data_IF_204246957358
#
_entry.id   IF_204246957358
#
_cell.length_a   1.000
_cell.length_b   1.000
_cell.length_c   1.000
_cell.angle_alpha   90.00
_cell.angle_beta   90.00
_cell.angle_gamma   90.00
#
_symmetry.space_group_name_H-M   'P 1'
#
loop_
_entity.id
_entity.type
_entity.pdbx_description
1 polymer ?
#
# COMPACT_ATOMS: atom_id res chain seq x y z
N UNK A 1 3.98 -14.45 14.37
CA UNK A 1 4.04 -13.08 14.32
C UNK A 1 4.03 -12.51 12.58
N UNK A 2 2.57 -12.21 12.17
CA UNK A 2 2.15 -11.67 10.95
C UNK A 2 3.57 -10.65 10.57
N UNK A 3 4.04 -10.90 8.85
CA UNK A 3 4.43 -10.16 8.54
C UNK A 3 3.99 -8.87 8.33
N UNK A 4 4.71 -7.61 8.25
CA UNK A 4 4.03 -6.31 7.15
C UNK A 4 4.33 -7.13 5.71
N UNK A 5 3.02 -7.52 4.91
CA UNK A 5 3.15 -7.47 3.41
C UNK A 5 3.80 -5.74 2.91
N UNK A 6 3.32 -5.26 3.34
CA UNK A 6 4.21 -3.24 3.17
C UNK A 6 5.61 -3.39 3.03
N UNK A 7 5.50 -3.65 4.15
CA UNK A 7 7.42 -3.64 4.49
C UNK A 7 8.39 -4.94 3.38
N UNK A 8 7.30 -6.12 2.98
CA UNK A 8 8.18 -6.82 2.27
C UNK A 8 8.13 -6.55 1.04
N UNK A 9 7.23 -5.90 0.96
CA UNK A 9 7.37 -5.70 -0.90
C UNK A 9 7.48 -4.52 -1.12
N UNK A 10 8.33 -3.54 -0.11
CA UNK A 10 8.12 -2.02 -0.04
C UNK A 10 9.23 -1.81 -1.14
N UNK A 11 10.57 -2.14 -1.18
CA UNK A 11 11.97 -2.42 -2.15
C UNK A 11 10.84 -2.88 -3.61
N UNK A 12 10.08 -3.53 -3.59
CA UNK A 12 9.29 -3.95 -5.57
C UNK A 12 8.17 -2.93 -5.60
N UNK A 13 7.81 -2.28 -4.80
CA UNK A 13 6.69 -1.90 -5.40
C UNK A 13 7.19 -0.18 -6.06
N UNK A 14 6.58 0.76 -7.20
CA UNK A 14 6.56 0.95 -8.18
C UNK A 14 6.97 3.02 -7.52
N UNK A 15 7.70 3.29 -8.19
CA UNK A 15 8.01 4.60 -7.04
C UNK A 15 6.47 5.36 -6.71
N UNK A 16 5.89 5.41 -7.64
CA UNK A 16 4.46 5.92 -7.34
C UNK A 16 3.70 5.16 -6.11
N UNK A 17 3.84 4.11 -6.38
CA UNK A 17 2.76 3.43 -5.37
C UNK A 17 3.45 3.62 -3.68
N UNK A 18 4.74 3.65 -3.78
CA UNK A 18 5.80 3.82 -2.79
C UNK A 18 5.32 5.27 -2.25
N UNK A 19 5.19 6.08 -3.02
CA UNK A 19 4.96 7.80 -2.68
C UNK A 19 3.28 7.85 -2.29
N UNK A 20 2.41 7.36 -3.02
CA UNK A 20 1.14 7.20 -2.03
C UNK A 20 0.58 6.46 -1.04
N UNK A 21 1.72 5.69 -0.98
CA UNK A 21 1.84 5.03 0.80
C UNK A 21 2.07 6.09 1.50
N UNK A 22 3.64 6.81 1.19
CA UNK A 22 4.11 7.85 2.11
C UNK A 22 3.03 9.34 2.24
N UNK A 23 2.45 9.89 1.12
CA UNK A 23 1.13 10.83 1.43
C UNK A 23 0.06 10.21 2.38
N UNK A 24 -0.14 8.99 2.62
CA UNK A 24 -1.49 8.75 3.17
C UNK A 24 -1.22 7.80 4.82
N UNK A 25 -0.28 8.22 5.47
CA UNK A 25 0.17 7.41 6.84
C UNK A 25 -0.80 6.80 7.97
N UNK A 26 -2.03 7.69 7.59
CA UNK A 26 -3.27 7.18 8.03
C UNK A 26 -4.52 6.42 7.52
N UNK A 27 -4.22 5.46 6.37
CA UNK A 27 -4.47 4.37 5.96
C UNK A 27 -4.78 3.52 6.38
N UNK A 28 -5.88 2.68 6.56
CA UNK A 28 -6.17 1.43 7.26
C UNK A 28 -6.51 0.67 6.18
N UNK A 29 -7.55 0.63 5.03
CA UNK A 29 -7.36 -0.08 3.92
C UNK A 29 -6.85 0.62 2.83
N UNK A 30 -6.09 -0.50 1.60
CA UNK A 30 -5.80 0.40 0.57
C UNK A 30 -6.70 -0.11 -0.71
N UNK A 31 -7.04 0.95 -1.45
CA UNK A 31 -7.53 1.05 -2.54
C UNK A 31 -6.95 0.07 -3.57
N UNK A 32 -7.98 -0.07 -4.17
CA UNK A 32 -7.98 -1.35 -5.38
C UNK A 32 -6.55 -1.17 -6.18
N UNK A 33 -6.75 -0.02 -6.76
CA UNK A 33 -4.84 0.51 -7.36
C UNK A 33 -3.82 -0.11 -6.58
N UNK A 34 -4.06 0.29 -5.37
CA UNK A 34 -2.63 0.26 -4.84
C UNK A 34 -2.45 -1.34 -3.89
N UNK A 35 -3.57 -2.20 -3.85
CA UNK A 35 -3.58 -3.88 -3.81
C UNK A 35 -3.09 -4.31 -4.94
N UNK A 36 -3.87 -3.95 -6.18
CA UNK A 36 -3.16 -4.56 -7.20
C UNK A 36 -1.80 -3.98 -7.48
N UNK A 37 -1.40 -2.86 -7.51
CA UNK A 37 0.41 -2.67 -6.95
C UNK A 37 1.36 -3.63 -6.39
N UNK A 38 0.67 -3.83 -5.54
CA UNK A 38 1.27 -4.83 -4.33
C UNK A 38 1.41 -6.52 -4.74
N UNK A 39 -0.39 -6.77 -5.38
CA UNK A 39 -0.09 -8.18 -6.02
C UNK A 39 1.22 -8.29 -6.97
N UNK A 40 0.82 -6.83 -8.09
CA UNK A 40 2.13 -7.18 -9.31
C UNK A 40 3.67 -7.11 -8.32
N UNK A 41 4.18 -6.37 -7.36
CA UNK A 41 5.46 -6.56 -6.60
C UNK A 41 5.44 -7.80 -5.74
N UNK A 42 4.40 -8.35 -5.61
CA UNK A 42 5.26 -9.93 -5.27
C UNK A 42 4.98 -11.13 -6.45
N UNK A 43 4.79 -10.65 -7.21
CA UNK A 43 5.36 -11.50 -8.98
C UNK A 43 4.09 -13.05 -8.63
N UNK A 44 3.03 -12.62 -8.12
CA UNK A 44 2.52 -13.80 -8.57
C UNK A 44 0.96 -13.10 -8.80
N UNK A 45 0.18 -13.76 -9.94
CA UNK A 45 -1.23 -13.61 -10.06
C UNK A 45 -2.19 -13.70 -9.45
N UNK A 46 -1.99 -14.39 -8.09
CA UNK A 46 -2.74 -14.86 -6.58
C UNK A 46 -3.13 -13.60 -5.81
N UNK A 47 -4.31 -13.22 -5.71
CA UNK A 47 -4.60 -12.02 -4.70
C UNK A 47 -3.55 -12.65 -3.71
N UNK A 48 -3.78 -11.15 -2.93
CA UNK A 48 -3.43 -11.39 -1.17
C UNK A 48 -4.43 -11.88 -0.15
N UNK A 49 -4.03 -12.64 0.55
CA UNK A 49 -4.99 -13.51 1.55
C UNK A 49 -5.29 -12.26 2.58
N UNK A 50 -6.93 -12.13 2.25
CA UNK A 50 -7.12 -10.80 3.21
C UNK A 50 -7.84 -9.57 2.39
N UNK A 51 -7.75 -9.62 0.74
CA UNK A 51 -8.27 -8.53 -0.05
C UNK A 51 -9.98 -8.93 -0.20
N UNK A 52 -10.48 -8.06 0.21
CA UNK A 52 -11.66 -8.09 0.13
C UNK A 52 -12.81 -7.90 -1.03
N UNK A 53 -13.94 -8.08 -1.00
CA UNK A 53 -14.71 -8.24 -2.51
C UNK A 53 -14.65 -7.24 -3.48
N UNK A 54 -14.17 -5.91 -3.23
CA UNK A 54 -13.86 -4.78 -4.22
C UNK A 54 -12.72 -4.94 -4.57
N UNK A 55 -11.48 -5.58 -4.23
CA UNK A 55 -10.11 -5.42 -4.53
C UNK A 55 -9.47 -4.89 -3.40
N UNK A 56 -9.93 -4.28 -2.26
CA UNK A 56 -8.93 -3.63 -1.10
C UNK A 56 -8.83 -4.12 -0.22
N UNK A 57 -7.65 -4.16 0.57
CA UNK A 57 -6.06 -4.53 1.40
C UNK A 57 -6.67 -3.93 2.96
N UNK A 58 -7.22 -4.48 3.83
CA UNK A 58 -7.43 -4.24 5.10
C UNK A 58 -5.29 -4.09 5.69
N UNK A 59 -4.65 -3.34 6.35
CA UNK A 59 -3.85 -3.17 6.65
C UNK A 59 -4.10 -3.65 7.96
N UNK A 60 -2.93 -4.84 7.86
CA UNK A 60 -2.65 -5.31 9.59
C UNK A 60 -1.81 -4.10 10.57
N UNK A 61 -1.91 -4.00 11.94
CA UNK A 61 -1.47 -2.96 12.95
C UNK A 61 0.22 -3.10 12.30
N UNK A 62 0.82 -4.03 11.93
CA UNK A 62 2.13 -4.05 11.96
C UNK A 62 2.04 -3.10 10.18
N UNK A 63 1.43 -3.26 9.58
CA UNK A 63 1.72 -2.71 7.79
C UNK A 63 1.27 -0.96 8.32
N UNK A 64 0.16 -0.95 9.20
CA UNK A 64 -0.02 0.54 9.55
C UNK A 64 1.21 1.16 10.01
N UNK A 65 2.51 0.11 11.09
CA UNK A 65 3.20 0.71 11.99
C UNK A 65 4.35 1.15 10.61
N UNK A 66 4.64 0.22 10.15
CA UNK A 66 5.44 0.66 8.76
C UNK A 66 5.42 1.93 8.02
N UNK A 67 3.87 2.10 7.79
CA UNK A 67 3.52 2.90 6.74
C UNK A 67 3.80 4.51 7.40
N UNK A 68 3.33 4.30 8.85
CA UNK A 68 3.66 5.83 9.38
C UNK A 68 5.05 5.62 9.98
N UNK A 69 5.97 4.88 9.90
CA UNK A 69 7.40 4.42 10.16
C UNK A 69 8.08 5.75 8.51
N UNK A 70 7.62 4.92 7.68
CA UNK A 70 8.07 5.55 6.13
C UNK A 70 7.65 6.92 6.16
N UNK A 71 6.52 7.30 6.32
CA UNK A 71 5.94 8.71 6.01
C UNK A 71 6.72 9.95 6.84
N UNK A 72 6.95 9.39 8.29
CA UNK A 72 8.02 10.07 9.04
C UNK A 72 9.04 10.35 8.82
N UNK A 73 9.79 9.49 7.64
CA UNK A 73 10.79 9.57 7.02
C UNK A 73 11.24 10.48 5.96
N UNK A 74 9.85 11.33 5.76
CA UNK A 74 9.54 11.95 4.30
C UNK A 74 8.41 13.47 4.32
N UNK A 75 9.07 14.73 4.73
CA UNK A 75 8.46 15.82 4.74
C UNK A 75 7.87 16.02 3.68
N UNK A 76 6.77 15.16 2.99
CA UNK A 76 6.14 16.37 1.37
C UNK A 76 4.59 15.96 1.81
N UNK A 77 3.96 16.72 2.38
CA UNK A 77 2.70 17.51 2.74
C UNK A 77 2.14 17.84 1.39
N UNK A 78 1.32 16.63 0.92
CA UNK A 78 0.08 16.82 -0.27
C UNK A 78 -0.09 15.04 -0.50
N UNK A 79 -1.47 15.09 -0.23
CA UNK A 79 -2.18 13.54 -0.43
C UNK A 79 -2.32 13.55 -1.90
N UNK A 80 -1.72 12.11 -2.21
CA UNK A 80 -1.72 12.05 -3.37
C UNK A 80 -3.33 11.22 -3.43
N UNK A 81 -3.76 11.47 -4.22
CA UNK A 81 -5.16 10.72 -5.21
C UNK A 81 -4.83 9.20 -5.26
N UNK A 82 -5.81 7.97 -4.44
CA UNK A 82 -5.66 6.60 -5.06
C UNK A 82 -5.86 6.94 -6.95
N UNK A 83 -4.72 6.41 -7.67
CA UNK A 83 -4.95 6.58 -9.12
C UNK A 83 -6.37 6.02 -9.22
N UNK A 84 -6.73 7.13 -9.87
CA UNK A 84 -8.34 6.90 -10.31
C UNK A 84 -8.45 6.64 -12.35
N UNK A 85 -8.63 5.97 -13.13
CA UNK A 85 -8.59 5.82 -14.17
C UNK A 85 -8.86 7.43 -15.09
N UNK A 86 -8.02 7.61 -15.55
CA UNK A 86 -8.13 9.08 -16.55
C UNK A 86 -8.52 8.53 -17.83
N UNK A 87 -10.13 8.37 -17.71
CA UNK A 87 -11.18 8.14 -19.22
C UNK A 87 -11.74 9.58 -19.23
#
# INVERSE_FOLDING_TARGET
MSASIVENLWNKLDPQTQEWIRANPGTVILPRSVTEALIRARGSHEELEGVDRNGQFPLSPQDQSFIKGVAASSPVGHPVPPVGPYH
#
